data_IF_407319785168
#
_entry.id   IF_407319785168
#
_cell.length_a   1.000
_cell.length_b   1.000
_cell.length_c   1.000
_cell.angle_alpha   90.00
_cell.angle_beta   90.00
_cell.angle_gamma   90.00
#
_symmetry.space_group_name_H-M   'P 1'
#
loop_
_entity.id
_entity.type
_entity.pdbx_description
1 polymer ?
#
# COMPACT_ATOMS: atom_id res chain seq x y z
N UNK A 1 3.50 -9.20 -13.74
CA UNK A 1 4.84 -9.77 -12.93
C UNK A 1 5.51 -8.17 -12.97
N UNK A 2 6.10 -8.53 -11.64
CA UNK A 2 6.95 -6.95 -11.23
C UNK A 2 8.22 -7.33 -11.98
N UNK A 3 8.71 -6.48 -12.69
CA UNK A 3 9.84 -6.46 -13.16
C UNK A 3 10.73 -6.20 -12.20
N UNK A 4 11.53 -7.05 -11.80
CA UNK A 4 12.78 -6.57 -11.12
C UNK A 4 14.10 -5.38 -11.46
N UNK A 5 14.49 -5.50 -12.83
CA UNK A 5 15.23 -4.72 -13.41
C UNK A 5 15.08 -3.10 -13.40
N UNK A 6 13.84 -2.92 -12.91
CA UNK A 6 13.37 -1.73 -12.91
C UNK A 6 13.09 -1.15 -11.59
N UNK A 7 13.20 -2.15 -10.69
CA UNK A 7 12.70 -1.68 -9.17
C UNK A 7 13.98 -0.24 -8.84
N UNK A 8 13.53 1.06 -8.02
CA UNK A 8 14.41 1.76 -7.86
C UNK A 8 14.73 1.41 -6.07
N UNK A 9 16.07 1.46 -5.57
CA UNK A 9 16.56 1.20 -4.54
C UNK A 9 16.73 2.27 -4.02
N UNK A 10 16.82 2.43 -2.77
CA UNK A 10 17.80 3.92 -2.15
C UNK A 10 18.78 3.16 -1.56
N UNK A 11 19.02 2.24 -1.51
CA UNK A 11 20.81 1.64 -1.53
C UNK A 11 21.25 0.48 -2.29
N UNK A 12 22.48 0.92 -2.36
CA UNK A 12 22.98 -0.09 -3.43
C UNK A 12 22.94 -1.59 -3.03
N UNK A 13 23.32 -2.60 -4.03
CA UNK A 13 22.80 -4.25 -4.05
C UNK A 13 23.59 -4.71 -2.93
N UNK A 14 24.63 -4.61 -2.50
CA UNK A 14 25.28 -5.01 -1.84
C UNK A 14 25.17 -4.37 0.01
N UNK A 15 25.06 -3.51 0.02
CA UNK A 15 24.08 -3.07 1.51
C UNK A 15 22.36 -3.12 1.90
N UNK A 16 21.79 -4.31 1.07
CA UNK A 16 20.63 -4.02 1.03
C UNK A 16 20.20 -5.20 2.04
N UNK A 17 21.09 -6.30 2.37
CA UNK A 17 21.15 -7.13 3.27
C UNK A 17 20.99 -7.10 4.49
N UNK A 18 19.85 -7.56 5.42
CA UNK A 18 20.31 -7.41 6.95
C UNK A 18 19.05 -5.80 7.48
N UNK A 19 19.48 -4.61 6.36
CA UNK A 19 18.35 -3.83 6.80
C UNK A 19 16.69 -3.52 6.46
N UNK A 20 15.77 -3.31 7.14
CA UNK A 20 14.22 -3.55 7.33
C UNK A 20 14.16 -2.82 5.79
N UNK A 21 13.20 -3.68 5.15
CA UNK A 21 12.75 -3.12 3.71
C UNK A 21 11.77 -2.40 3.78
N UNK A 22 11.49 -1.50 3.25
CA UNK A 22 9.75 -0.28 2.63
C UNK A 22 9.31 -1.00 1.05
N UNK A 23 8.56 -1.29 1.05
CA UNK A 23 7.70 -1.45 -0.65
C UNK A 23 6.81 -0.37 -1.14
N UNK A 24 7.26 0.35 -1.77
CA UNK A 24 6.77 1.77 -2.09
C UNK A 24 6.44 1.35 -3.28
N UNK A 25 4.80 1.83 -3.32
CA UNK A 25 3.59 1.55 -4.25
C UNK A 25 3.17 2.97 -4.89
N UNK A 26 3.99 3.31 -6.25
CA UNK A 26 3.07 4.46 -6.34
C UNK A 26 1.59 4.34 -7.11
N UNK A 27 1.01 5.80 -6.93
CA UNK A 27 -0.55 5.99 -7.76
C UNK A 27 -0.33 5.82 -9.07
N UNK A 28 -1.99 5.42 -9.66
CA UNK A 28 -1.80 5.34 -11.44
C UNK A 28 -1.18 6.33 -11.72
N UNK A 29 -0.68 6.25 -13.35
CA UNK A 29 -0.50 7.34 -14.43
C UNK A 29 1.10 7.94 -13.56
N UNK A 30 1.56 7.08 -12.78
CA UNK A 30 3.27 7.29 -12.10
C UNK A 30 3.94 6.19 -12.26
N UNK A 31 5.06 6.17 -11.60
CA UNK A 31 5.87 5.49 -11.68
C UNK A 31 6.71 5.46 -10.69
N UNK A 32 7.92 4.08 -10.68
CA UNK A 32 8.93 3.89 -9.45
C UNK A 32 9.86 5.20 -9.24
N UNK A 33 10.20 6.09 -9.81
CA UNK A 33 10.99 7.12 -9.59
C UNK A 33 9.47 8.10 -7.91
N UNK A 34 8.52 7.97 -8.64
CA UNK A 34 7.67 8.87 -7.45
C UNK A 34 7.79 9.08 -6.15
N UNK A 35 7.91 7.97 -5.98
CA UNK A 35 7.64 7.90 -4.37
C UNK A 35 9.09 7.58 -3.25
N UNK A 36 10.14 7.75 -4.05
CA UNK A 36 11.65 7.95 -3.62
C UNK A 36 12.12 9.36 -3.56
N UNK A 37 11.20 10.72 -3.25
CA UNK A 37 11.63 11.43 -3.24
C UNK A 37 11.05 11.67 -1.58
N UNK A 38 10.45 10.56 -1.39
CA UNK A 38 9.51 10.47 0.20
C UNK A 38 10.59 9.99 1.29
N UNK A 39 11.49 9.36 0.55
CA UNK A 39 12.58 8.68 1.82
C UNK A 39 13.17 9.07 2.89
N UNK A 40 14.07 10.27 2.09
CA UNK A 40 14.99 11.27 3.40
C UNK A 40 13.32 11.85 4.26
N UNK A 41 12.79 11.83 4.21
CA UNK A 41 11.42 12.26 5.73
C UNK A 41 11.40 10.67 6.51
N UNK A 42 11.32 9.75 5.98
CA UNK A 42 11.36 8.68 6.67
C UNK A 42 12.48 8.17 7.55
N UNK A 43 12.46 7.16 8.95
CA UNK A 43 13.21 7.35 9.94
C UNK A 43 14.50 6.67 8.78
N UNK A 44 15.75 6.69 9.24
CA UNK A 44 16.97 6.20 8.90
C UNK A 44 17.13 4.45 9.36
N UNK A 45 18.15 3.99 8.47
CA UNK A 45 18.42 2.49 8.27
C UNK A 45 16.96 1.37 7.59
N UNK A 46 15.90 2.16 6.92
CA UNK A 46 15.03 1.29 5.98
C UNK A 46 15.67 1.79 4.83
N UNK A 47 15.66 0.28 4.04
CA UNK A 47 15.62 0.47 2.78
C UNK A 47 14.60 0.22 2.05
N UNK A 48 14.37 1.43 1.16
CA UNK A 48 13.33 1.15 0.14
C UNK A 48 13.66 0.77 -1.24
N UNK A 49 12.34 -0.17 -1.22
CA UNK A 49 12.32 -0.76 -2.90
C UNK A 49 10.94 0.19 -3.51
N UNK A 50 11.28 0.75 -4.30
CA UNK A 50 9.96 1.60 -5.10
C UNK A 50 9.74 0.64 -6.64
N UNK A 51 8.56 0.17 -6.24
CA UNK A 51 8.00 -1.00 -8.11
C UNK A 51 7.67 -0.02 -8.80
N UNK A 52 7.66 -0.30 -9.93
CA UNK A 52 6.87 -0.17 -11.05
C UNK A 52 5.66 -0.62 -11.38
N UNK A 53 4.27 -0.37 -11.34
CA UNK A 53 3.42 -1.17 -11.56
C UNK A 53 3.48 -1.39 -12.92
N UNK A 54 2.46 -3.38 -13.17
CA UNK A 54 3.09 -3.88 -14.37
C UNK A 54 2.45 -3.52 -15.61
N UNK A 55 1.23 -2.48 -15.41
CA UNK A 55 0.12 -2.02 -16.82
C UNK A 55 0.58 -0.90 -17.42
N UNK A 56 1.34 -0.85 -18.55
CA UNK A 56 1.04 1.10 -18.90
C UNK A 56 0.14 1.38 -19.03
N UNK A 57 -0.30 3.01 -18.52
CA UNK A 57 -1.22 3.85 -18.36
C UNK A 57 -1.04 5.07 -18.56
N UNK A 58 -1.37 5.59 -19.87
CA UNK A 58 -0.90 7.58 -20.11
C UNK A 58 0.67 7.30 -20.37
N UNK A 59 1.46 8.29 -19.35
CA UNK A 59 2.47 8.72 -19.22
C UNK A 59 3.43 7.49 -18.78
N UNK A 60 2.60 6.49 -17.62
CA UNK A 60 3.25 6.01 -16.68
C UNK A 60 2.53 4.58 -16.32
N UNK A 61 2.09 4.16 -15.31
CA UNK A 61 1.91 2.73 -14.99
C UNK A 61 0.68 2.97 -14.16
N UNK A 62 -0.11 1.66 -14.10
CA UNK A 62 -1.23 1.05 -13.15
C UNK A 62 -0.83 -0.42 -12.48
N UNK A 63 -1.23 -0.10 -11.17
CA UNK A 63 -1.52 -1.82 -10.48
C UNK A 63 -2.50 -2.82 -10.96
N UNK A 64 -3.38 -2.11 -11.12
CA UNK A 64 -4.62 -2.94 -11.87
C UNK A 64 -5.25 -1.93 -12.96
N UNK A 65 -6.27 -2.52 -14.01
CA UNK A 65 -7.77 -1.21 -14.56
C UNK A 65 -8.03 -0.39 -14.22
N UNK A 66 -8.54 1.01 -13.95
CA UNK A 66 -9.17 1.65 -13.38
C UNK A 66 -10.28 1.30 -13.71
N UNK A 67 -11.36 1.27 -12.57
CA UNK A 67 -12.65 1.13 -12.53
C UNK A 67 -13.28 2.70 -12.03
N UNK A 68 -14.79 2.12 -11.55
CA UNK A 68 -15.22 2.89 -10.52
C UNK A 68 -14.54 3.39 -9.76
N UNK A 69 -14.02 4.75 -9.21
CA UNK A 69 -13.33 5.62 -8.26
C UNK A 69 -13.90 4.88 -6.81
N UNK A 70 -12.45 4.03 -5.94
CA UNK A 70 -12.89 3.84 -4.40
C UNK A 70 -13.74 2.15 -5.06
N UNK A 71 -14.20 1.99 -6.00
CA UNK A 71 -14.60 0.70 -6.20
C UNK A 71 -14.10 -0.41 -7.48
N UNK A 72 -12.69 -0.75 -7.39
CA UNK A 72 -12.32 -1.11 -8.51
C UNK A 72 -12.99 -2.80 -8.33
N UNK A 73 -13.00 -3.74 -9.50
CA UNK A 73 -12.65 -5.04 -9.42
C UNK A 73 -12.14 -5.73 -8.72
N UNK A 74 -12.18 -6.44 -7.73
CA UNK A 74 -11.62 -7.26 -6.47
C UNK A 74 -10.23 -8.03 -6.74
N UNK A 75 -11.27 -8.73 -7.95
CA UNK A 75 -10.45 -9.87 -8.96
C UNK A 75 -9.26 -9.41 -9.09
N UNK A 76 -9.45 -8.06 -9.81
CA UNK A 76 -7.88 -7.70 -11.04
C UNK A 76 -6.98 -7.10 -9.31
N UNK A 77 -7.77 -6.70 -8.69
CA UNK A 77 -6.65 -5.85 -7.66
C UNK A 77 -5.85 -7.50 -7.11
N UNK A 78 -6.70 -8.45 -6.81
CA UNK A 78 -5.97 -9.70 -6.10
C UNK A 78 -5.02 -10.41 -6.55
N UNK A 79 -5.67 -10.19 -8.25
CA UNK A 79 -3.99 -10.66 -9.30
C UNK A 79 -2.88 -9.85 -9.40
N UNK A 80 -2.96 -8.38 -9.09
CA UNK A 80 -1.98 -7.45 -9.06
C UNK A 80 -1.58 -7.58 -7.23
N UNK A 81 -2.32 -7.75 -6.57
CA UNK A 81 -1.64 -8.48 -5.04
C UNK A 81 -0.77 -9.55 -5.35
N UNK A 82 -1.13 -10.41 -6.02
CA UNK A 82 -0.61 -11.64 -6.04
C UNK A 82 0.98 -11.74 -6.81
N UNK A 83 1.40 -10.85 -7.44
CA UNK A 83 2.30 -10.29 -8.61
C UNK A 83 3.32 -9.79 -7.99
N UNK A 84 2.67 -8.63 -6.43
CA UNK A 84 3.45 -7.82 -6.03
C UNK A 84 4.24 -9.03 -4.54
N UNK A 85 3.20 -9.86 -4.25
CA UNK A 85 3.75 -10.69 -2.88
C UNK A 85 4.63 -11.95 -3.19
N UNK A 86 4.95 -11.86 -4.71
CA UNK A 86 5.52 -12.42 -5.39
C UNK A 86 7.12 -12.23 -5.63
N UNK A 87 6.64 -11.12 -5.39
CA UNK A 87 8.45 -10.49 -5.82
C UNK A 87 8.22 -10.31 -4.42
N UNK A 88 7.85 -9.75 -3.19
CA UNK A 88 8.12 -9.79 -1.96
C UNK A 88 8.56 -10.96 -1.47
N UNK A 89 8.07 -12.01 -1.98
CA UNK A 89 8.62 -13.36 -1.47
C UNK A 89 10.26 -13.62 -1.58
N UNK A 90 10.66 -13.25 -3.53
CA UNK A 90 11.55 -13.29 -3.59
C UNK A 90 12.78 -12.33 -3.18
N UNK A 91 12.47 -11.23 -2.31
CA UNK A 91 13.67 -10.25 -1.32
C UNK A 91 13.21 -10.64 -0.18
N UNK A 92 12.60 -11.42 0.37
CA UNK A 92 11.91 -10.86 1.88
C UNK A 92 13.11 -11.88 3.11
N UNK A 93 14.02 -12.64 2.58
CA UNK A 93 14.87 -13.64 3.38
C UNK A 93 16.46 -12.97 3.62
N UNK A 94 16.52 -11.33 2.57
CA UNK A 94 17.14 -10.51 3.02
C UNK A 94 16.98 -9.44 4.09
N UNK A 95 15.67 -9.29 4.64
CA UNK A 95 15.37 -8.79 5.24
C UNK A 95 14.30 -8.66 6.43
N UNK A 96 14.79 -7.84 7.66
CA UNK A 96 14.55 -8.77 8.96
C UNK A 96 12.91 -8.42 9.32
N UNK A 97 12.38 -7.16 8.61
CA UNK A 97 11.04 -6.41 8.64
C UNK A 97 11.02 -5.99 7.20
N UNK A 98 9.57 -6.05 7.34
CA UNK A 98 9.26 -5.53 5.98
C UNK A 98 7.42 -4.84 6.20
N UNK A 99 7.58 -3.26 5.62
CA UNK A 99 6.58 -2.26 5.72
C UNK A 99 6.21 -1.95 4.65
N UNK A 100 4.79 -2.08 4.30
CA UNK A 100 4.27 -1.15 2.70
C UNK A 100 3.75 0.56 3.12
N UNK A 101 4.24 1.01 1.76
CA UNK A 101 3.64 2.45 1.82
C UNK A 101 3.47 2.29 0.20
N UNK A 102 1.94 3.07 0.15
CA UNK A 102 1.42 3.73 -1.15
C UNK A 102 0.85 5.04 -1.16
N UNK A 103 0.83 5.37 -2.51
CA UNK A 103 -0.33 6.67 -2.48
C UNK A 103 -1.06 5.93 -3.75
N UNK A 104 -2.76 6.27 -3.37
CA UNK A 104 -3.42 6.66 -4.06
C UNK A 104 -3.72 5.07 -4.39
N UNK A 105 -3.91 4.67 -5.72
CA UNK A 105 -3.92 3.24 -5.97
C UNK A 105 -2.64 2.46 -5.36
N UNK A 106 -1.72 2.56 -5.35
CA UNK A 106 -0.43 2.01 -4.51
C UNK A 106 -1.02 1.90 -3.19
N UNK A 107 -1.47 2.68 -2.50
CA UNK A 107 -2.01 2.95 -1.25
C UNK A 107 -3.42 1.29 -1.12
N UNK A 108 -4.04 1.72 -1.91
CA UNK A 108 -5.37 0.47 -1.88
C UNK A 108 -4.55 -0.87 -2.15
N UNK A 109 -3.60 -1.18 -3.20
CA UNK A 109 -2.33 -1.93 -2.99
C UNK A 109 -1.91 -2.27 -1.92
N UNK A 110 -1.40 -1.36 -1.08
CA UNK A 110 -0.91 -1.63 0.72
C UNK A 110 -1.74 -2.46 1.05
N UNK A 111 -2.70 -1.98 0.93
CA UNK A 111 -4.24 -2.41 2.43
C UNK A 111 -4.14 -3.59 1.94
N UNK A 112 -4.38 -4.04 0.53
CA UNK A 112 -4.74 -5.21 -0.19
C UNK A 112 -3.40 -6.53 -0.03
N UNK A 113 -2.07 -5.97 0.25
CA UNK A 113 -1.05 -6.66 0.40
C UNK A 113 -1.26 -7.55 1.67
N UNK A 114 -1.20 -6.21 3.21
CA UNK A 114 -1.72 -6.75 4.12
C UNK A 114 -3.17 -7.47 4.20
N UNK A 115 -3.90 -7.36 3.43
CA UNK A 115 -5.29 -7.78 3.58
C UNK A 115 -4.92 -9.66 3.30
N UNK A 116 -4.00 -10.10 2.33
CA UNK A 116 -3.74 -11.02 2.05
C UNK A 116 -2.69 -11.53 2.64
N UNK A 117 -1.52 -10.93 3.77
CA UNK A 117 -0.47 -11.26 4.41
C UNK A 117 -0.62 -10.30 5.45
N UNK A 118 -1.47 -10.66 6.53
CA UNK A 118 -1.58 -9.56 7.24
C UNK A 118 0.08 -9.63 8.34
N UNK A 119 0.52 -11.24 8.39
CA UNK A 119 1.67 -11.31 9.34
C UNK A 119 3.04 -11.24 9.08
N UNK A 120 2.89 -11.23 7.69
CA UNK A 120 4.08 -10.80 6.46
C UNK A 120 4.94 -9.38 6.42
N UNK A 121 3.99 -8.42 7.32
CA UNK A 121 4.48 -6.79 7.01
C UNK A 121 3.97 -6.59 8.53
N UNK A 122 4.86 -5.79 8.50
CA UNK A 122 5.13 -4.83 10.23
C UNK A 122 4.31 -3.73 10.21
N UNK A 123 4.20 -3.13 9.29
CA UNK A 123 3.08 -2.13 9.01
C UNK A 123 2.67 -1.83 7.94
N UNK A 124 1.41 -0.98 7.34
CA UNK A 124 1.27 -0.84 5.69
C UNK A 124 0.76 0.79 6.40
N UNK A 125 0.91 1.51 5.14
CA UNK A 125 0.87 2.70 5.19
C UNK A 125 0.27 3.66 3.93
N UNK A 126 -1.09 4.05 4.18
CA UNK A 126 -1.76 4.50 2.55
C UNK A 126 -2.03 5.59 2.72
N UNK A 127 -1.42 6.43 1.52
CA UNK A 127 -1.88 8.07 1.70
C UNK A 127 -2.72 8.04 0.52
N UNK A 128 -3.78 8.45 0.50
CA UNK A 128 -5.15 9.10 -0.45
C UNK A 128 -5.29 7.72 -0.97
N UNK A 129 -5.37 6.04 -0.18
CA UNK A 129 -5.90 5.20 -0.71
C UNK A 129 -7.06 4.68 -0.52
N UNK A 130 -7.33 3.58 -0.17
CA UNK A 130 -9.02 3.06 0.19
C UNK A 130 -8.69 1.68 -0.02
N UNK A 131 -9.34 0.87 1.08
CA UNK A 131 -9.91 -0.30 0.93
C UNK A 131 -10.46 -0.68 -0.36
N UNK A 132 -10.10 -2.11 -0.72
CA UNK A 132 -11.09 -2.40 -1.85
C UNK A 132 -12.18 -2.71 -1.49
N UNK A 133 -13.64 -2.87 -2.16
CA UNK A 133 -14.53 -3.94 -1.65
C UNK A 133 -14.56 -5.02 -1.83
N UNK A 134 -14.98 -5.82 -0.44
CA UNK A 134 -14.86 -7.39 -0.88
C UNK A 134 -15.51 -7.90 -2.05
N UNK A 135 -15.17 -8.95 -2.59
CA UNK A 135 -16.23 -9.72 -3.85
C UNK A 135 -17.28 -9.93 -3.01
N UNK A 136 -18.40 -10.01 -3.61
CA UNK A 136 -19.43 -10.51 -3.23
C UNK A 136 -19.58 -12.00 -3.32
N UNK A 137 -19.46 -12.82 -2.11
CA UNK A 137 -19.48 -14.10 -1.39
C UNK A 137 -20.04 -15.06 -2.60
N UNK A 138 -19.61 -15.74 -2.88
CA UNK A 138 -20.11 -17.05 -4.12
C UNK A 138 -20.12 -18.10 -3.43
N UNK A 139 -20.93 -18.99 -3.55
CA UNK A 139 -21.07 -20.51 -3.09
C UNK A 139 -20.18 -21.20 -3.62
N UNK A 140 -18.91 -20.75 -4.47
CA UNK A 140 -18.18 -21.41 -4.39
C UNK A 140 -16.46 -21.00 -3.98
N UNK A 141 -16.70 -20.00 -2.61
CA UNK A 141 -15.39 -19.59 -2.88
C UNK A 141 -14.59 -20.34 -1.69
N UNK A 142 -14.45 -21.21 -2.62
CA UNK A 142 -13.15 -22.08 -1.91
C UNK A 142 -11.86 -21.67 -1.72
N UNK A 143 -11.78 -20.14 -1.95
CA UNK A 143 -9.59 -19.49 -2.01
C UNK A 143 -9.71 -18.65 -0.99
N UNK A 144 -10.99 -19.22 0.47
CA UNK A 144 -10.91 -18.12 1.47
C UNK A 144 -11.05 -16.53 1.59
N UNK A 145 -11.45 -15.83 0.77
CA UNK A 145 -11.45 -14.62 0.41
C UNK A 145 -12.14 -14.09 1.21
N UNK A 146 -13.55 -14.49 2.42
CA UNK A 146 -14.40 -14.72 2.68
C UNK A 146 -13.62 -14.45 4.21
N UNK A 147 -12.27 -15.22 4.15
CA UNK A 147 -11.32 -15.47 5.87
C UNK A 147 -10.34 -14.27 6.33
N UNK A 148 -10.35 -13.76 4.97
CA UNK A 148 -9.44 -12.60 4.61
C UNK A 148 -8.97 -11.95 6.20
N UNK A 149 -10.11 -10.93 5.82
CA UNK A 149 -10.77 -10.03 6.94
C UNK A 149 -10.90 -10.65 8.51
N UNK A 150 -11.31 -11.75 8.70
CA UNK A 150 -11.62 -12.12 10.10
C UNK A 150 -9.79 -12.55 10.22
N UNK A 151 -9.08 -12.80 9.63
CA UNK A 151 -7.41 -13.75 10.03
C UNK A 151 -6.99 -11.93 10.08
N UNK A 152 -7.03 -10.83 9.21
CA UNK A 152 -6.67 -9.81 9.51
C UNK A 152 -6.78 -9.18 10.91
N UNK A 153 -8.29 -8.87 11.39
CA UNK A 153 -8.54 -8.57 12.66
C UNK A 153 -8.18 -9.51 13.60
N UNK A 154 -7.39 -10.60 13.76
CA UNK A 154 -6.92 -11.34 14.73
C UNK A 154 -5.46 -11.20 14.92
N UNK A 155 -5.47 -11.17 13.89
CA UNK A 155 -3.67 -10.45 13.63
C UNK A 155 -3.30 -8.78 14.08
N UNK A 156 -4.51 -8.15 13.73
CA UNK A 156 -4.59 -6.64 14.10
C UNK A 156 -3.48 -5.57 13.44
N UNK A 157 -2.20 -5.82 12.83
CA UNK A 157 -1.29 -5.13 12.15
C UNK A 157 -1.26 -3.74 12.13
N UNK A 158 -0.55 -2.99 12.65
CA UNK A 158 -0.72 -1.37 12.48
C UNK A 158 -0.61 -1.14 11.11
N UNK A 159 -1.71 0.31 10.73
CA UNK A 159 -1.62 0.52 9.58
C UNK A 159 -1.60 2.31 9.59
N UNK A 160 -1.37 2.88 8.82
CA UNK A 160 -1.73 4.63 8.88
C UNK A 160 -2.33 4.90 7.96
N UNK A 161 -3.47 5.39 7.92
CA UNK A 161 -3.92 6.41 7.07
C UNK A 161 -3.91 7.64 7.03
N UNK A 162 -3.66 7.82 5.72
CA UNK A 162 -3.71 9.78 5.34
C UNK A 162 -4.38 10.33 4.68
N UNK A 163 -5.23 11.47 4.53
CA UNK A 163 -5.86 11.68 3.52
C UNK A 163 -6.42 13.30 4.04
N UNK A 164 -6.32 14.03 2.43
CA UNK A 164 -6.82 15.26 2.32
C UNK A 164 -8.67 14.94 2.38
N UNK A 165 -9.02 16.12 3.16
CA UNK A 165 -10.52 16.82 3.14
C UNK A 165 -11.27 17.45 1.94
N UNK A 166 -10.37 17.76 0.79
CA UNK A 166 -10.34 18.48 -0.07
C UNK A 166 -9.98 17.77 -1.54
N UNK A 167 -9.91 16.36 -1.11
CA UNK A 167 -9.48 15.17 -2.50
C UNK A 167 -11.06 14.78 -3.53
N UNK A 168 -10.61 15.73 -4.28
CA UNK A 168 -11.46 15.62 -5.85
C UNK A 168 -11.62 13.95 -6.13
N UNK A 169 -10.48 13.07 -6.15
CA UNK A 169 -9.97 12.15 -6.43
C UNK A 169 -10.86 10.94 -5.86
N UNK A 170 -10.43 10.93 -4.28
CA UNK A 170 -11.33 9.76 -3.74
C UNK A 170 -12.46 10.12 -3.28
N UNK A 171 -13.18 9.53 -3.43
CA UNK A 171 -15.47 9.73 -3.31
C UNK A 171 -15.04 9.65 -1.96
N UNK A 172 -16.18 10.88 -0.85
CA UNK A 172 -16.12 10.58 0.87
C UNK A 172 -16.25 9.54 1.14
N UNK A 173 -17.30 8.62 0.89
CA UNK A 173 -18.06 7.14 0.59
C UNK A 173 -16.65 6.30 1.09
N UNK A 174 -15.54 6.33 0.01
CA UNK A 174 -14.82 5.15 -0.07
C UNK A 174 -14.25 5.56 1.45
N UNK A 175 -13.24 7.08 1.47
CA UNK A 175 -12.54 7.22 2.35
C UNK A 175 -13.53 6.61 3.76
N UNK A 176 -14.66 7.17 3.93
CA UNK A 176 -15.20 6.45 5.46
C UNK A 176 -15.43 4.94 5.40
N UNK A 177 -15.43 4.39 4.40
CA UNK A 177 -14.84 2.91 4.46
C UNK A 177 -14.23 2.35 4.68
N UNK A 178 -12.81 3.00 3.87
CA UNK A 178 -11.54 2.61 4.31
C UNK A 178 -11.55 2.83 6.02
N UNK A 179 -11.84 3.66 6.56
CA UNK A 179 -11.60 4.45 8.03
C UNK A 179 -11.94 3.45 9.08
N UNK A 180 -13.75 2.44 8.68
CA UNK A 180 -14.38 2.18 9.33
C UNK A 180 -13.79 0.15 8.80
N UNK A 181 -13.64 0.38 7.91
CA UNK A 181 -12.61 -1.21 8.31
C UNK A 181 -11.51 -1.14 8.52
N UNK A 182 -10.36 -0.38 8.84
CA UNK A 182 -9.40 -0.24 9.20
C UNK A 182 -9.29 -0.56 11.07
N UNK A 183 -10.70 0.59 11.35
CA UNK A 183 -10.45 0.19 12.90
C UNK A 183 -11.27 -0.61 13.15
N UNK A 184 -11.99 -1.31 12.71
CA UNK A 184 -12.10 -2.90 13.11
C UNK A 184 -11.03 -3.79 12.60
N UNK A 185 -10.55 -4.18 11.72
CA UNK A 185 -9.63 -5.00 11.17
C UNK A 185 -7.94 -5.26 11.62
N UNK A 186 -7.43 -3.51 12.17
CA UNK A 186 -6.27 -3.24 12.24
C UNK A 186 -5.82 -2.54 13.64
N UNK A 187 -4.78 -2.04 14.21
CA UNK A 187 -4.38 -1.37 15.12
C UNK A 187 -4.17 -0.09 14.01
N UNK A 188 -4.75 0.98 13.52
CA UNK A 188 -4.88 2.27 12.81
C UNK A 188 -4.55 3.28 13.53
N UNK A 189 -3.73 4.16 12.92
CA UNK A 189 -3.38 5.48 13.25
C UNK A 189 -4.58 6.17 11.73
N UNK A 190 -5.69 7.11 12.30
CA UNK A 190 -6.21 7.67 11.34
C UNK A 190 -6.00 9.09 10.86
N UNK A 191 -5.76 9.66 10.08
CA UNK A 191 -5.42 11.04 10.08
C UNK A 191 -5.44 11.35 8.57
N UNK A 192 -6.66 12.84 8.97
CA UNK A 192 -7.29 13.58 7.88
C UNK A 192 -6.55 15.01 7.83
N UNK A 193 -5.98 15.80 6.45
CA UNK A 193 -5.38 16.54 6.30
C UNK A 193 -6.33 17.98 6.26
N UNK A 194 -6.47 18.91 6.59
CA UNK A 194 -7.58 20.06 6.28
C UNK A 194 -6.75 20.43 4.90
N UNK A 195 -8.03 20.94 4.11
CA UNK A 195 -7.51 21.65 2.79
C UNK A 195 -6.84 20.49 1.65
N UNK A 196 -5.82 19.72 2.31
CA UNK A 196 -5.09 18.86 1.16
C UNK A 196 -5.62 18.09 0.30
N UNK A 197 -5.62 18.29 -0.78
CA UNK A 197 -6.25 17.86 -2.05
C UNK A 197 -5.47 16.71 -2.40
N UNK A 198 -5.47 15.67 -3.42
CA UNK A 198 -5.16 14.67 -4.05
C UNK A 198 -3.61 14.80 -4.35
N UNK A 199 -2.55 14.86 -2.71
CA UNK A 199 -1.34 14.82 -2.37
C UNK A 199 -0.83 14.15 -1.52
N UNK A 200 0.13 14.83 -1.24
CA UNK A 200 1.21 14.22 0.16
C UNK A 200 1.87 15.52 0.81
N UNK A 201 1.44 15.87 1.58
CA UNK A 201 1.76 16.96 2.64
C UNK A 201 3.10 16.69 3.49
N UNK A 202 3.75 17.96 3.87
CA UNK A 202 4.78 17.06 4.86
C UNK A 202 4.47 17.44 5.96
N UNK A 203 3.35 17.51 6.06
CA UNK A 203 2.22 17.38 7.52
C UNK A 203 2.51 15.81 8.11
N UNK A 204 1.56 15.79 6.97
CA UNK A 204 1.40 13.90 6.54
C UNK A 204 2.77 13.29 6.45
N UNK A 205 3.74 13.46 6.16
CA UNK A 205 5.09 12.99 5.79
C UNK A 205 5.96 12.48 7.59
N UNK A 206 6.11 14.06 8.59
CA UNK A 206 5.87 13.94 9.86
C UNK A 206 5.22 12.81 10.72
N UNK A 207 3.83 12.74 10.23
CA UNK A 207 3.10 11.88 11.01
C UNK A 207 3.49 10.09 10.74
N UNK A 208 3.90 10.62 9.33
CA UNK A 208 4.68 8.64 8.96
C UNK A 208 5.92 8.69 9.48
N UNK A 209 6.25 9.47 9.32
CA UNK A 209 7.64 9.15 10.13
C UNK A 209 8.15 8.87 11.08
N UNK A 210 6.98 9.52 12.38
CA UNK A 210 7.14 8.81 13.61
C UNK A 210 5.94 7.72 13.62
N UNK A 211 5.11 7.75 12.68
CA UNK A 211 4.47 5.98 12.86
C UNK A 211 5.19 4.65 12.35
N UNK A 212 6.50 5.09 11.55
CA UNK A 212 6.99 3.78 11.09
C UNK A 212 8.40 3.74 11.95
N UNK A 213 8.66 5.29 12.81
CA UNK A 213 9.80 4.94 13.60
C UNK A 213 9.26 4.12 15.64
N UNK A 214 7.86 4.12 15.72
CA UNK A 214 7.15 3.60 16.77
C UNK A 214 7.18 2.01 16.85
#
# INVERSE_FOLDING_TARGET
>A
MIDPDVVQWTVPEGERAGTPLLVALHGVGSNEHDLLGLAPALPSGWTTASLRAPLPWGPGYAWYPLGTPGSPDSGLVDVAAAEVLAWVDGVAADHPRIGLLGFSQGGSMALQLLRHRPDAFAFAVSLSGFVVPAAPATPDDRDGSHDRDARLAAVRPRVFLGHGDADPVIPPAATARTSAWAAAHTEVTDRTYPGLPHAVSAAELEDVARFVAA
#
